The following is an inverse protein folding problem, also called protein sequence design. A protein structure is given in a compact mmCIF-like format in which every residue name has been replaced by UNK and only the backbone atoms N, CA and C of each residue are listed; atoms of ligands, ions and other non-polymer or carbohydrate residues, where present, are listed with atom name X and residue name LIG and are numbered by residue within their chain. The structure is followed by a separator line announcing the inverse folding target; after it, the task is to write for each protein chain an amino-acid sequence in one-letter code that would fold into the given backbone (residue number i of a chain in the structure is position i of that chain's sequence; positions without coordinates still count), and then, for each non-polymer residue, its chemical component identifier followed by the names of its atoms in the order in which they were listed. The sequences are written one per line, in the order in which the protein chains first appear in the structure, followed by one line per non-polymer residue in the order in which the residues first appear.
data_IF_260539200420
#
_entry.id   IF_260539200420
#
_cell.length_a   1.000
_cell.length_b   1.000
_cell.length_c   1.000
_cell.angle_alpha   90.00
_cell.angle_beta   90.00
_cell.angle_gamma   90.00
#
_symmetry.space_group_name_H-M   'P 1'
#
loop_
_entity.id
_entity.type
_entity.pdbx_description
1 polymer ?
#
# COMPACT_ATOMS: atom_id res chain seq x y z
N UNK A 1 3.89 -0.83 -19.07
CA UNK A 1 5.46 -0.09 -19.06
C UNK A 1 4.98 -0.35 -17.39
N UNK A 2 6.29 -0.52 -16.53
CA UNK A 2 6.39 -0.63 -14.73
C UNK A 2 5.74 0.62 -14.19
N UNK A 3 4.80 1.00 -13.60
CA UNK A 3 3.86 1.61 -13.06
C UNK A 3 5.09 2.55 -11.27
N UNK A 4 4.92 2.52 -10.94
CA UNK A 4 5.32 3.73 -9.51
C UNK A 4 5.51 3.04 -8.62
N UNK A 5 3.75 2.01 -8.10
CA UNK A 5 4.41 1.03 -7.18
C UNK A 5 5.01 -0.04 -7.52
N UNK A 6 5.33 -0.38 -8.82
CA UNK A 6 5.77 -1.67 -8.95
C UNK A 6 7.23 -1.12 -9.42
N UNK A 7 7.83 -0.35 -9.40
CA UNK A 7 9.07 0.73 -9.00
C UNK A 7 9.72 0.64 -7.72
N UNK A 8 8.74 0.78 -6.99
CA UNK A 8 9.04 0.89 -5.52
C UNK A 8 8.96 -0.38 -4.81
N UNK A 9 8.35 -1.46 -5.28
CA UNK A 9 8.31 -2.91 -5.17
C UNK A 9 9.86 -3.32 -5.34
N UNK A 10 10.17 -3.37 -6.86
CA UNK A 10 11.58 -3.50 -7.11
C UNK A 10 12.20 -3.09 -5.99
N UNK A 11 12.67 -1.84 -5.42
CA UNK A 11 13.58 -1.65 -4.58
C UNK A 11 13.22 -1.72 -3.43
N UNK A 12 12.12 -2.11 -2.72
CA UNK A 12 11.90 -2.89 -1.49
C UNK A 12 12.29 -4.55 -1.75
N UNK A 13 11.91 -4.97 -2.42
CA UNK A 13 12.33 -6.43 -2.78
C UNK A 13 13.65 -6.73 -2.73
N UNK A 14 14.74 -5.59 -3.30
CA UNK A 14 16.13 -5.75 -3.45
C UNK A 14 16.66 -5.41 -1.82
N UNK A 15 15.98 -4.66 -1.27
CA UNK A 15 16.55 -4.41 0.33
C UNK A 15 15.92 -5.91 0.94
N UNK A 16 14.83 -6.26 0.87
CA UNK A 16 14.32 -7.63 1.36
C UNK A 16 15.34 -8.38 0.87
N UNK A 17 16.43 -8.84 0.14
CA UNK A 17 16.84 -9.63 -0.55
C UNK A 17 18.45 -9.67 0.03
N UNK A 18 18.60 -8.43 0.23
CA UNK A 18 20.27 -7.90 0.83
C UNK A 18 19.59 -8.80 2.69
N UNK A 19 18.65 -8.45 3.23
CA UNK A 19 18.46 -8.86 4.47
C UNK A 19 18.13 -10.55 4.56
N UNK A 20 17.41 -10.89 3.57
CA UNK A 20 17.24 -12.44 3.78
C UNK A 20 18.66 -13.17 3.52
N UNK A 21 19.57 -12.95 2.84
CA UNK A 21 21.01 -13.23 2.32
C UNK A 21 21.81 -13.40 3.87
N UNK A 22 21.64 -12.23 4.42
CA UNK A 22 22.72 -11.75 5.53
C UNK A 22 21.82 -12.61 6.42
N UNK A 23 20.73 -12.89 6.75
CA UNK A 23 20.51 -13.70 7.75
C UNK A 23 19.69 -15.34 7.98
N UNK A 24 19.88 -15.78 6.30
CA UNK A 24 19.36 -16.84 6.11
C UNK A 24 18.24 -17.44 6.13
N UNK A 25 17.14 -16.17 5.61
CA UNK A 25 15.57 -16.40 5.87
C UNK A 25 15.11 -17.30 4.53
N UNK A 26 14.44 -18.14 4.35
CA UNK A 26 13.41 -18.88 3.23
C UNK A 26 11.96 -17.86 3.26
N UNK A 27 12.35 -17.04 2.13
CA UNK A 27 11.21 -16.52 2.03
C UNK A 27 9.81 -17.27 0.91
N UNK A 28 10.01 -18.37 0.91
CA UNK A 28 9.20 -18.97 -0.09
C UNK A 28 7.99 -19.26 0.45
N UNK A 29 7.11 -19.42 -0.15
CA UNK A 29 5.60 -19.90 0.19
C UNK A 29 4.40 -19.16 0.45
N UNK A 30 4.01 -19.13 2.02
CA UNK A 30 3.50 -18.31 2.43
C UNK A 30 4.22 -17.09 3.17
N UNK A 31 5.66 -17.19 3.11
CA UNK A 31 6.31 -16.06 4.02
C UNK A 31 5.66 -14.57 3.77
N UNK A 32 5.31 -14.23 2.82
CA UNK A 32 5.24 -12.92 2.53
C UNK A 32 3.86 -12.31 3.34
N UNK A 33 2.36 -13.26 2.84
CA UNK A 33 1.52 -12.92 3.78
C UNK A 33 1.62 -13.02 5.35
N UNK A 34 2.54 -14.33 6.06
CA UNK A 34 2.44 -14.40 7.41
C UNK A 34 3.33 -13.17 7.96
N UNK A 35 4.53 -12.44 6.94
CA UNK A 35 5.34 -10.93 7.70
C UNK A 35 4.08 -10.13 7.47
N UNK A 36 3.67 -9.93 6.67
CA UNK A 36 2.54 -8.86 6.17
C UNK A 36 1.92 -9.11 7.61
N UNK A 37 1.06 -10.09 8.25
CA UNK A 37 0.51 -9.99 9.02
C UNK A 37 0.93 -9.73 10.39
N UNK A 38 2.26 -10.07 10.37
CA UNK A 38 3.25 -9.83 11.74
C UNK A 38 3.70 -7.88 11.50
N UNK A 39 3.58 -6.96 10.44
CA UNK A 39 3.65 -5.90 10.38
C UNK A 39 2.33 -4.97 10.85
N UNK A 40 1.13 -5.85 10.03
CA UNK A 40 0.04 -5.24 10.75
C UNK A 40 0.21 -5.46 12.14
N UNK A 41 0.64 -6.47 12.90
CA UNK A 41 0.48 -6.45 14.18
C UNK A 41 1.31 -5.04 15.09
N UNK A 42 2.19 -5.21 13.80
CA UNK A 42 3.50 -3.87 14.89
C UNK A 42 2.52 -2.51 14.76
N UNK A 43 1.98 -2.42 13.43
CA UNK A 43 1.52 -1.25 12.97
C UNK A 43 0.23 -0.76 13.88
N UNK A 44 -0.67 -2.24 14.03
CA UNK A 44 -1.45 -1.91 15.43
C UNK A 44 -0.80 -0.87 16.44
N UNK A 45 0.23 -2.05 17.66
CA UNK A 45 0.37 -1.75 18.46
C UNK A 45 1.04 -0.21 18.71
N UNK A 46 1.86 -0.27 17.25
CA UNK A 46 2.37 1.85 17.29
C UNK A 46 1.30 2.68 17.39
N UNK A 47 0.24 2.56 16.49
CA UNK A 47 -1.34 2.96 16.68
C UNK A 47 -2.01 3.22 18.12
N UNK A 48 -1.58 1.98 19.06
CA UNK A 48 -2.38 2.03 20.01
C UNK A 48 -1.68 3.57 20.66
N UNK A 49 -0.23 2.62 20.83
CA UNK A 49 0.39 3.63 21.54
C UNK A 49 0.39 5.03 21.39
N UNK A 50 0.41 5.70 19.97
CA UNK A 50 -0.09 7.11 19.01
C UNK A 50 -1.23 7.46 19.89
N UNK A 51 -1.92 6.74 20.22
CA UNK A 51 -3.25 7.05 20.82
C UNK A 51 -3.84 7.26 22.35
N UNK A 52 -2.64 6.25 23.06
CA UNK A 52 -2.83 6.43 24.73
C UNK A 52 -3.04 5.26 24.76
N UNK A 53 -3.34 4.32 24.32
CA UNK A 53 -3.95 2.82 24.81
C UNK A 53 -3.55 1.95 24.76
N UNK A 54 -1.48 2.38 25.31
CA UNK A 54 -0.52 1.50 25.85
C UNK A 54 -0.02 1.98 27.12
N UNK A 55 0.90 1.35 27.41
CA UNK A 55 1.66 2.01 28.94
C UNK A 55 2.86 3.08 28.36
N UNK A 56 3.21 2.99 27.37
CA UNK A 56 4.46 4.04 26.41
C UNK A 56 3.86 5.30 26.05
N UNK A 57 4.58 6.27 26.19
CA UNK A 57 3.99 7.75 25.93
C UNK A 57 3.71 7.60 24.49
N UNK A 58 2.46 8.82 24.39
CA UNK A 58 1.94 9.40 23.52
C UNK A 58 2.39 10.26 22.25
N UNK A 59 4.16 10.43 22.42
CA UNK A 59 4.70 11.57 22.41
C UNK A 59 5.15 11.57 20.89
N UNK A 60 6.02 12.60 20.29
CA UNK A 60 6.68 12.59 19.12
C UNK A 60 6.86 11.21 18.60
N UNK A 61 8.16 10.26 19.22
CA UNK A 61 8.85 9.02 18.91
C UNK A 61 7.37 8.25 18.99
N UNK A 62 6.79 8.32 19.61
CA UNK A 62 5.78 7.30 19.02
C UNK A 62 4.88 7.56 17.65
N UNK A 63 5.07 8.26 17.40
CA UNK A 63 4.51 9.46 16.00
C UNK A 63 5.26 8.88 14.84
N UNK A 64 6.75 8.84 15.06
CA UNK A 64 7.40 8.13 14.25
C UNK A 64 7.43 7.13 14.13
N UNK A 65 7.82 6.43 14.96
CA UNK A 65 7.52 4.95 14.99
C UNK A 65 6.28 4.65 13.93
N UNK A 66 4.59 5.14 14.18
CA UNK A 66 3.53 4.72 13.61
C UNK A 66 4.05 5.00 11.79
N UNK A 67 4.58 5.64 11.53
CA UNK A 67 5.24 6.14 10.31
C UNK A 67 5.94 5.42 9.72
N UNK A 68 7.01 4.68 10.20
CA UNK A 68 7.88 3.20 9.98
C UNK A 68 7.03 2.40 10.20
N UNK A 69 6.12 1.71 10.91
CA UNK A 69 5.25 0.78 10.55
C UNK A 69 4.29 1.15 9.56
N UNK A 70 4.35 1.75 9.24
CA UNK A 70 2.79 1.97 7.98
C UNK A 70 3.84 1.91 6.57
N UNK A 71 5.26 2.65 6.70
CA UNK A 71 6.22 1.75 5.62
C UNK A 71 5.99 0.40 5.66
N UNK A 72 6.83 -0.10 6.44
CA UNK A 72 6.84 -1.73 6.67
C UNK A 72 5.53 -2.40 6.42
N UNK A 73 4.18 -2.14 6.51
CA UNK A 73 3.16 -3.02 6.36
C UNK A 73 3.24 -2.96 4.89
N UNK A 74 3.41 -1.32 4.16
CA UNK A 74 3.17 -1.21 2.54
C UNK A 74 4.03 -2.10 2.09
N UNK A 75 5.62 -2.57 2.55
CA UNK A 75 6.43 -2.66 1.44
C UNK A 75 6.47 -4.38 2.03
N UNK A 76 6.02 -4.71 2.95
CA UNK A 76 5.52 -6.12 2.73
C UNK A 76 4.37 -6.67 1.97
N UNK A 77 3.57 -5.92 1.94
CA UNK A 77 2.53 -5.45 0.54
C UNK A 77 2.93 -5.88 -0.30
N UNK A 78 3.99 -5.26 -0.68
CA UNK A 78 4.63 -4.79 -2.05
C UNK A 78 5.54 -6.12 -2.21
N UNK A 79 6.09 -6.38 -1.72
CA UNK A 79 6.57 -7.93 -1.61
C UNK A 79 5.76 -8.61 -2.10
N UNK A 80 4.40 -8.78 -1.46
CA UNK A 80 3.85 -10.05 -1.68
C UNK A 80 3.40 -9.86 -2.89
N UNK A 81 3.06 -8.30 -3.45
CA UNK A 81 2.21 -8.82 -4.91
C UNK A 81 3.19 -9.30 -6.12
N UNK A 82 4.58 -8.73 -5.61
CA UNK A 82 5.76 -9.09 -6.61
C UNK A 82 5.80 -10.88 -6.01
N UNK A 83 5.67 -11.51 -5.43
CA UNK A 83 5.83 -13.10 -5.11
C UNK A 83 4.82 -13.58 -5.74
N UNK A 84 3.96 -12.90 -5.60
CA UNK A 84 2.30 -13.62 -6.44
C UNK A 84 2.23 -12.87 -7.86
N UNK A 85 3.09 -12.17 -8.52
CA UNK A 85 3.13 -11.32 -10.26
C UNK A 85 1.70 -10.79 -10.13
N UNK A 86 1.34 -10.05 -9.17
CA UNK A 86 0.60 -9.17 -9.31
C UNK A 86 0.92 -7.91 -9.52
N UNK A 87 0.14 -7.37 -10.75
CA UNK A 87 0.96 -5.59 -11.03
C UNK A 87 -0.54 -5.16 -10.49
N UNK A 88 0.56 -4.48 -9.41
CA UNK A 88 -0.15 -3.60 -8.21
C UNK A 88 -0.77 -2.43 -8.54
N UNK A 89 0.09 -1.74 -9.64
CA UNK A 89 -0.53 -0.14 -10.22
C UNK A 89 -1.97 -0.59 -10.89
N UNK A 90 -2.13 -1.65 -12.14
CA UNK A 90 -3.35 -2.08 -12.83
C UNK A 90 -4.72 -2.07 -11.41
N UNK A 91 -3.99 -3.21 -10.43
CA UNK A 91 -4.86 -3.27 -9.28
C UNK A 91 -5.76 -2.59 -8.66
N UNK A 92 -4.95 -1.07 -8.61
CA UNK A 92 -4.96 0.12 -7.88
C UNK A 92 -5.60 0.90 -9.15
N UNK A 93 -5.43 0.81 -10.52
CA UNK A 93 -6.35 1.32 -11.10
C UNK A 93 -8.01 1.16 -11.27
N UNK A 94 -7.94 -0.27 -11.34
CA UNK A 94 -9.30 -1.27 -11.19
C UNK A 94 -10.06 -1.27 -9.76
N UNK A 95 -9.38 -0.83 -9.20
CA UNK A 95 -10.26 -1.42 -7.74
C UNK A 95 -10.69 -0.08 -7.22
N UNK A 96 -10.00 1.41 -7.28
CA UNK A 96 -10.02 2.07 -6.92
C UNK A 96 -9.96 3.86 -7.72
N UNK A 97 -9.00 4.03 -8.91
CA UNK A 97 -8.63 5.36 -9.29
C UNK A 97 -9.69 5.13 -10.72
N UNK A 98 -10.41 4.41 -11.00
CA UNK A 98 -11.34 4.49 -12.27
C UNK A 98 -12.04 5.04 -11.75
N UNK A 99 -12.53 5.15 -10.48
CA UNK A 99 -13.86 5.96 -9.71
C UNK A 99 -13.78 7.48 -10.35
N UNK A 100 -12.16 7.89 -10.58
CA UNK A 100 -12.37 9.41 -10.48
C UNK A 100 -12.92 9.70 -12.13
N UNK A 101 -12.42 8.64 -12.77
CA UNK A 101 -12.59 8.84 -14.03
C UNK A 101 -14.13 8.86 -14.36
N UNK A 102 -14.94 8.12 -13.63
CA UNK A 102 -16.22 8.49 -13.97
C UNK A 102 -17.18 9.14 -13.24
N UNK A 103 -16.16 10.22 -11.62
CA UNK A 103 -17.32 11.27 -11.16
C UNK A 103 -16.72 12.47 -12.26
N UNK A 104 -16.04 12.04 -12.96
CA UNK A 104 -15.57 13.49 -13.58
C UNK A 104 -16.69 13.45 -15.10
N UNK A 105 -16.91 12.08 -15.53
CA UNK A 105 -17.85 11.56 -16.62
C UNK A 105 -19.49 12.17 -16.02
N UNK A 106 -19.83 12.25 -15.27
CA UNK A 106 -21.27 13.21 -14.49
C UNK A 106 -20.56 14.25 -13.89
N UNK A 107 -19.96 14.97 -14.52
CA UNK A 107 -19.77 16.58 -13.91
C UNK A 107 -19.50 17.29 -15.46
N UNK A 108 -19.26 16.78 -17.24
CA UNK A 108 -19.63 17.08 -17.97
C UNK A 108 -20.95 17.57 -18.04
N UNK A 109 -21.84 18.75 -18.76
CA UNK A 109 -22.61 19.03 -18.42
C UNK A 109 -22.63 18.25 -20.31
N UNK A 110 -23.50 17.33 -20.73
CA UNK A 110 -23.70 17.06 -21.81
C UNK A 110 -23.97 18.08 -23.33
N UNK A 111 -23.43 18.32 -24.07
CA UNK A 111 -23.83 19.13 -25.24
C UNK A 111 -25.02 19.57 -25.37
N UNK A 112 -25.31 20.63 -24.75
CA UNK A 112 -26.84 21.46 -25.28
C UNK A 112 -26.72 21.34 -27.06
N UNK A 113 -27.09 20.54 -27.40
CA UNK A 113 -26.74 20.60 -29.09
C UNK A 113 -28.65 21.05 -29.34
N UNK A 114 -28.60 22.33 -30.17
CA UNK A 114 -29.77 22.53 -30.72
C UNK A 114 -30.83 21.68 -31.02
N UNK A 115 -32.18 21.62 -30.87
CA UNK A 115 -33.23 21.27 -31.28
C UNK A 115 -34.42 21.91 -31.02
N UNK A 116 -35.01 22.84 -31.31
CA UNK A 116 -35.75 23.46 -32.62
C UNK A 116 -36.66 22.65 -32.78
N UNK A 117 -38.17 23.15 -32.40
CA UNK A 117 -39.47 23.15 -33.06
C UNK A 117 -40.79 23.45 -31.85
N UNK A 118 -41.51 24.56 -32.62
CA UNK A 118 -43.00 24.49 -31.96
C UNK A 118 -42.80 26.12 -32.02
#
# INVERSE_FOLDING_TARGET
MSGPLDQLADKIVRVSDIYAEHFGIDRSGDWPLLKLQEEVGELTQAYLTTTGRTRRPADAEAREQLALEMADALGMLLIMAKAEGIDIDQAMQDKWLHWLDRDSAVMEPGDASAGGEG
#
